data_IF_327560066479
#
_entry.id   IF_327560066479
#
_cell.length_a   1.000
_cell.length_b   1.000
_cell.length_c   1.000
_cell.angle_alpha   90.00
_cell.angle_beta   90.00
_cell.angle_gamma   90.00
#
_symmetry.space_group_name_H-M   'P 1'
#
loop_
_entity.id
_entity.type
_entity.pdbx_description
1 polymer ?
#
# COMPACT_ATOMS: atom_id res chain seq x y z
N UNK A 1 18.13 8.89 -3.15
CA UNK A 1 17.44 7.97 -2.57
C UNK A 1 17.68 6.96 -3.01
N UNK A 2 18.16 6.18 -1.73
CA UNK A 2 18.08 4.54 -2.06
C UNK A 2 16.60 3.93 -2.25
N UNK A 3 16.76 2.79 -2.52
CA UNK A 3 15.19 2.00 -2.49
C UNK A 3 15.27 1.79 -0.71
N UNK A 4 15.82 1.12 -0.01
CA UNK A 4 15.41 1.23 1.40
C UNK A 4 15.10 2.69 2.05
N UNK A 5 16.04 3.28 2.17
CA UNK A 5 15.22 4.56 2.33
C UNK A 5 13.74 4.98 1.88
N UNK A 6 13.53 4.79 0.69
CA UNK A 6 11.81 4.99 -0.06
C UNK A 6 11.38 3.74 0.82
N UNK A 7 11.38 2.94 0.97
CA UNK A 7 10.42 2.28 1.74
C UNK A 7 10.44 2.31 3.08
N UNK A 8 11.65 2.73 3.70
CA UNK A 8 11.83 3.52 5.61
C UNK A 8 10.85 4.62 5.74
N UNK A 9 10.65 5.56 4.43
CA UNK A 9 9.71 6.97 4.22
C UNK A 9 8.43 6.37 4.43
N UNK A 10 8.07 5.25 3.30
CA UNK A 10 6.75 4.70 3.35
C UNK A 10 6.24 3.85 4.79
N UNK A 11 7.16 3.13 5.40
CA UNK A 11 7.06 2.77 6.21
C UNK A 11 6.65 3.61 7.85
N UNK A 12 7.20 5.00 7.79
CA UNK A 12 6.92 6.12 8.97
C UNK A 12 5.50 6.73 8.38
N UNK A 13 5.04 6.75 6.95
CA UNK A 13 4.01 7.40 6.65
C UNK A 13 3.02 6.28 7.09
N UNK A 14 2.76 4.93 6.65
CA UNK A 14 2.21 4.47 6.93
C UNK A 14 1.78 4.57 8.66
N UNK A 15 2.85 4.12 9.35
CA UNK A 15 2.58 4.21 10.97
C UNK A 15 2.11 5.78 11.45
N UNK A 16 2.50 6.80 10.75
CA UNK A 16 1.77 8.23 10.87
C UNK A 16 0.07 8.12 10.17
N UNK A 17 -0.28 7.25 9.86
CA UNK A 17 -1.39 7.15 8.87
C UNK A 17 -2.41 6.16 10.25
N UNK A 18 -1.75 5.37 10.33
CA UNK A 18 -2.08 4.16 11.53
C UNK A 18 -2.75 4.86 13.10
N UNK A 19 -1.47 6.12 13.01
CA UNK A 19 -1.55 6.31 14.20
C UNK A 19 -3.15 7.68 14.39
N UNK A 20 -2.94 8.12 13.40
CA UNK A 20 -4.24 9.41 13.01
C UNK A 20 -5.18 8.73 12.84
N UNK A 21 -5.70 7.19 12.51
CA UNK A 21 -6.90 6.21 12.46
C UNK A 21 -6.99 6.22 13.94
N UNK A 22 -6.38 5.71 14.65
CA UNK A 22 -6.51 5.22 16.10
C UNK A 22 -7.14 6.64 16.74
N UNK A 23 -6.06 7.63 16.98
CA UNK A 23 -6.44 9.13 17.72
C UNK A 23 -7.59 9.51 17.40
N UNK A 24 -7.85 9.68 15.91
CA UNK A 24 -9.40 9.71 15.23
C UNK A 24 -10.58 9.11 15.56
N UNK A 25 -10.64 7.55 16.00
CA UNK A 25 -11.24 7.22 15.92
C UNK A 25 -12.08 6.35 14.54
N UNK A 26 -10.90 6.39 13.90
CA UNK A 26 -11.78 6.22 12.25
C UNK A 26 -11.49 4.32 11.53
N UNK A 27 -12.38 3.80 12.08
CA UNK A 27 -12.90 2.61 11.77
C UNK A 27 -12.72 2.46 10.11
N UNK A 28 -12.64 0.97 9.34
CA UNK A 28 -12.73 0.70 8.44
C UNK A 28 -14.54 0.85 7.86
N UNK A 29 -14.91 1.29 6.65
CA UNK A 29 -16.31 0.93 6.32
C UNK A 29 -16.64 -0.53 6.44
N UNK A 30 -18.18 -0.70 6.94
CA UNK A 30 -18.51 -2.01 6.36
C UNK A 30 -19.21 -2.06 5.31
N UNK A 31 -18.37 -3.26 4.81
CA UNK A 31 -19.67 -3.68 3.29
C UNK A 31 -19.94 -4.66 3.30
N UNK A 32 -21.09 -5.02 2.31
CA UNK A 32 -21.73 -6.08 1.83
C UNK A 32 -20.99 -7.00 0.73
N UNK A 33 -20.94 -7.94 0.62
CA UNK A 33 -20.92 -8.80 -0.46
C UNK A 33 -21.83 -9.31 -1.24
N UNK A 34 -22.66 -9.17 -2.44
CA UNK A 34 -23.86 -9.52 -2.81
C UNK A 34 -23.40 -11.04 -3.27
N UNK A 35 -22.08 -11.93 -3.24
CA UNK A 35 -22.52 -12.90 -3.97
C UNK A 35 -22.32 -14.13 -3.29
N UNK A 36 -21.67 -13.74 -1.78
CA UNK A 36 -21.93 -14.86 -0.48
C UNK A 36 -22.63 -14.29 0.53
N UNK A 37 -22.95 -12.90 0.81
CA UNK A 37 -23.91 -12.23 1.82
C UNK A 37 -23.03 -12.08 3.06
N UNK A 38 -21.20 -12.12 3.20
CA UNK A 38 -20.77 -11.56 3.92
C UNK A 38 -20.89 -10.29 4.32
N UNK A 39 -21.31 -9.72 6.01
CA UNK A 39 -21.00 -8.46 6.16
C UNK A 39 -19.90 -8.05 7.54
N UNK A 40 -18.74 -7.12 6.25
CA UNK A 40 -18.02 -6.64 7.56
C UNK A 40 -16.79 -5.99 6.99
N UNK A 41 -16.08 -5.29 8.07
CA UNK A 41 -15.37 -4.44 7.83
C UNK A 41 -14.51 -4.81 6.86
N UNK A 42 -14.00 -3.15 5.48
CA UNK A 42 -12.64 -3.74 4.56
C UNK A 42 -11.52 -3.73 5.47
N UNK A 43 -10.72 -4.28 4.79
CA UNK A 43 -9.14 -4.07 4.90
C UNK A 43 -8.91 -2.52 5.58
N UNK A 44 -8.08 -2.39 6.68
CA UNK A 44 -7.47 -1.56 7.16
C UNK A 44 -6.54 -0.78 5.98
N UNK A 45 -6.62 0.34 5.65
CA UNK A 45 -5.68 1.19 4.59
C UNK A 45 -4.67 1.34 4.93
N UNK A 46 -3.86 0.59 3.98
CA UNK A 46 -2.05 0.69 4.52
C UNK A 46 -1.68 1.75 3.26
N UNK A 47 -0.42 2.33 3.49
CA UNK A 47 0.38 2.79 2.47
C UNK A 47 1.50 2.36 1.52
N UNK A 48 1.34 2.06 -0.10
CA UNK A 48 2.33 1.20 -0.72
C UNK A 48 3.68 2.14 -1.20
N UNK A 49 4.46 1.88 -1.62
CA UNK A 49 5.43 2.30 -2.52
C UNK A 49 5.00 3.27 -3.33
N UNK A 50 4.11 2.48 -4.24
CA UNK A 50 3.87 3.31 -5.38
C UNK A 50 3.32 4.40 -4.87
N UNK A 51 1.76 4.26 -3.92
CA UNK A 51 0.70 5.30 -3.35
C UNK A 51 1.38 6.53 -3.25
N UNK A 52 3.03 6.51 -2.08
CA UNK A 52 3.62 7.34 -1.64
C UNK A 52 4.28 8.18 -2.68
N UNK A 53 5.13 7.10 -3.81
CA UNK A 53 5.53 7.89 -5.01
C UNK A 53 4.78 8.85 -5.75
N UNK A 54 3.42 8.59 -6.04
CA UNK A 54 2.54 9.37 -6.89
C UNK A 54 1.79 10.35 -6.14
N UNK A 55 2.05 10.58 -4.70
CA UNK A 55 1.89 11.53 -3.77
C UNK A 55 2.88 12.87 -4.17
N UNK A 56 4.03 12.76 -4.67
CA UNK A 56 4.64 13.60 -4.78
C UNK A 56 4.36 14.43 -5.60
N UNK A 57 4.41 14.10 -7.20
CA UNK A 57 3.44 14.71 -7.89
C UNK A 57 2.21 15.58 -7.57
N UNK A 58 1.23 14.68 -6.72
CA UNK A 58 0.16 15.67 -6.33
C UNK A 58 0.32 16.75 -5.17
N UNK A 59 1.23 16.74 -4.47
CA UNK A 59 1.49 17.63 -3.82
C UNK A 59 2.30 18.67 -4.00
N UNK A 60 3.20 18.27 -5.59
CA UNK A 60 3.87 19.52 -5.92
C UNK A 60 5.51 19.00 -5.64
N UNK A 61 5.43 18.46 -4.82
CA UNK A 61 7.22 18.21 -4.13
C UNK A 61 8.10 17.68 -5.29
N UNK A 62 7.54 16.80 -6.53
CA UNK A 62 8.56 16.62 -7.33
C UNK A 62 7.49 16.99 -9.10
N UNK A 63 8.20 17.33 -10.23
CA UNK A 63 7.46 17.47 -11.07
C UNK A 63 7.15 15.95 -12.06
N UNK A 64 5.86 15.71 -12.40
CA UNK A 64 5.63 14.52 -12.73
C UNK A 64 6.64 13.44 -13.39
N UNK A 65 7.14 13.90 -14.48
CA UNK A 65 8.24 13.71 -15.49
C UNK A 65 9.46 12.41 -14.54
N UNK A 66 9.64 12.99 -13.58
CA UNK A 66 10.48 12.72 -12.63
C UNK A 66 9.66 11.31 -11.51
N UNK A 67 8.34 12.06 -11.04
CA UNK A 67 7.80 11.01 -10.13
C UNK A 67 7.62 9.08 -11.90
N UNK A 68 7.10 9.68 -12.73
CA UNK A 68 7.19 8.70 -13.50
C UNK A 68 8.20 7.73 -13.79
N UNK A 69 9.49 8.72 -14.02
CA UNK A 69 10.72 7.78 -13.46
C UNK A 69 10.64 6.73 -12.41
N UNK A 70 10.35 7.69 -11.42
CA UNK A 70 10.92 7.03 -9.95
C UNK A 70 9.99 5.45 -9.82
N UNK A 71 8.87 6.05 -10.26
CA UNK A 71 7.87 4.40 -10.39
C UNK A 71 8.09 3.84 -11.17
N UNK A 72 8.39 3.88 -12.56
CA UNK A 72 9.25 2.77 -13.28
C UNK A 72 10.61 2.17 -12.90
N UNK A 73 11.51 3.04 -11.86
CA UNK A 73 12.43 2.21 -11.35
C UNK A 73 12.22 1.43 -10.10
N UNK A 74 11.29 1.79 -9.56
CA UNK A 74 10.26 1.21 -8.26
C UNK A 74 9.83 -0.23 -8.51
N UNK A 75 9.72 0.22 -9.79
CA UNK A 75 8.16 -1.31 -10.17
C UNK A 75 9.48 -2.46 -10.97
N UNK A 76 10.95 -1.69 -11.65
CA UNK A 76 12.03 -2.99 -11.84
C UNK A 76 12.77 -3.40 -10.27
N UNK A 77 13.06 -2.62 -9.51
CA UNK A 77 13.44 -2.77 -7.95
C UNK A 77 12.76 -4.02 -7.49
N UNK A 78 11.36 -3.63 -7.12
CA UNK A 78 10.68 -4.53 -6.39
C UNK A 78 10.51 -5.93 -7.36
N UNK A 79 10.23 -6.30 -8.59
CA UNK A 79 10.51 -7.10 -9.73
C UNK A 79 11.65 -8.04 -8.72
N UNK A 80 13.02 -6.96 -8.45
CA UNK A 80 14.08 -7.87 -8.79
C UNK A 80 14.56 -8.41 -7.50
N UNK A 81 13.85 -8.28 -6.47
CA UNK A 81 14.44 -8.30 -4.93
C UNK A 81 12.59 -9.13 -4.15
N UNK A 82 12.15 -9.47 -5.48
CA UNK A 82 10.42 -10.30 -4.92
C UNK A 82 9.73 -9.86 -4.16
N UNK A 83 9.59 -7.97 -3.94
CA UNK A 83 9.05 -7.48 -3.05
C UNK A 83 7.64 -7.38 -3.21
N UNK A 84 6.63 -7.26 -2.07
CA UNK A 84 5.16 -7.16 -2.13
C UNK A 84 4.83 -5.36 -2.55
N UNK A 85 3.65 -5.39 -2.23
CA UNK A 85 3.31 -3.28 -2.64
C UNK A 85 4.06 -2.55 -1.76
N UNK A 86 4.59 -3.24 -0.58
CA UNK A 86 5.04 -2.58 0.49
C UNK A 86 6.50 -2.78 0.84
N UNK A 87 7.12 -3.23 -0.03
CA UNK A 87 8.57 -3.36 0.17
C UNK A 87 9.01 -4.20 1.18
N UNK A 88 8.43 -5.27 1.17
CA UNK A 88 8.73 -6.32 2.44
C UNK A 88 8.67 -7.55 1.53
N UNK A 89 9.48 -8.55 1.62
CA UNK A 89 10.12 -9.65 1.72
C UNK A 89 8.52 -10.72 1.08
N UNK A 90 8.06 -11.11 0.26
CA UNK A 90 6.79 -12.39 -0.21
C UNK A 90 7.15 -13.31 0.78
N UNK A 91 6.58 -13.78 1.93
CA UNK A 91 6.60 -14.86 2.27
C UNK A 91 5.52 -15.94 2.02
N UNK A 92 6.11 -16.83 0.97
CA UNK A 92 4.70 -17.62 0.16
C UNK A 92 4.02 -17.67 -0.34
N UNK A 93 3.49 -18.92 -1.10
CA UNK A 93 2.04 -18.25 -1.92
C UNK A 93 0.67 -17.93 -1.44
N UNK A 94 -0.18 -17.83 -1.99
CA UNK A 94 -1.69 -17.57 -1.51
C UNK A 94 -2.45 -18.58 -0.99
N UNK A 95 -2.76 -18.79 0.13
CA UNK A 95 -3.76 -19.96 0.75
C UNK A 95 -4.93 -19.64 -0.17
N UNK A 96 -5.38 -21.09 -0.51
CA UNK A 96 -5.97 -21.65 -1.58
C UNK A 96 -7.83 -20.52 -1.78
N UNK A 97 -7.55 -19.92 -2.84
CA UNK A 97 -8.71 -18.54 -2.88
C UNK A 97 -10.29 -19.43 -2.63
N UNK A 98 -10.59 -19.17 -1.74
CA UNK A 98 -12.42 -19.34 -1.90
C UNK A 98 -13.03 -17.98 -2.90
N UNK A 99 -14.17 -18.50 -3.35
CA UNK A 99 -14.80 -17.77 -4.37
C UNK A 99 -14.89 -16.66 -3.90
N UNK A 100 -15.19 -15.94 -2.82
CA UNK A 100 -14.88 -14.81 -2.31
C UNK A 100 -13.26 -14.18 -1.26
N UNK A 101 -12.66 -13.54 -1.73
CA UNK A 101 -11.71 -13.00 -0.77
C UNK A 101 -11.95 -11.85 -0.03
N UNK A 102 -12.81 -12.11 1.18
CA UNK A 102 -13.02 -11.02 2.28
C UNK A 102 -11.63 -10.83 3.15
N UNK A 103 -11.34 -9.56 3.42
CA UNK A 103 -10.18 -9.46 3.55
C UNK A 103 -10.39 -9.31 5.98
#
# INVERSE_FOLDING_TARGET
MSFDALISLRDDLDAMLQRLRLEGNISSPVFSCRDCGYVGPAATPHVSVRAMVLSLARFGIAPAEQVRALEKRWAGYRKQNELDLYGKQTASPPVEASQCAHA
#
